data_IF_627779163944
#
_entry.id   IF_627779163944
#
_cell.length_a   1.000
_cell.length_b   1.000
_cell.length_c   1.000
_cell.angle_alpha   90.00
_cell.angle_beta   90.00
_cell.angle_gamma   90.00
#
_symmetry.space_group_name_H-M   'P 1'
#
loop_
_entity.id
_entity.type
_entity.pdbx_description
1 polymer ?
#
# COMPACT_ATOMS: atom_id res chain seq x y z
N UNK A 1 -6.27 9.26 18.80
CA UNK A 1 -6.41 8.32 17.48
C UNK A 1 -6.86 9.61 16.32
N UNK A 2 -8.05 9.96 16.89
CA UNK A 2 -8.36 11.39 15.80
C UNK A 2 -7.06 12.04 15.05
N UNK A 3 -6.09 12.73 15.90
CA UNK A 3 -4.89 13.45 15.78
C UNK A 3 -3.81 12.49 14.44
N UNK A 4 -3.87 11.15 15.06
CA UNK A 4 -3.08 10.19 13.81
C UNK A 4 -4.20 10.33 12.38
N UNK A 5 -5.16 9.89 12.71
CA UNK A 5 -5.98 9.89 11.45
C UNK A 5 -5.95 11.00 10.49
N UNK A 6 -5.96 12.15 11.29
CA UNK A 6 -5.76 13.29 10.59
C UNK A 6 -4.64 13.41 10.03
N UNK A 7 -3.73 13.22 10.38
CA UNK A 7 -2.17 13.45 10.31
C UNK A 7 -1.75 12.53 9.24
N UNK A 8 -1.98 11.43 9.03
CA UNK A 8 -2.26 10.82 7.89
C UNK A 8 -3.11 10.87 6.91
N UNK A 9 -4.29 10.90 6.68
CA UNK A 9 -5.12 11.38 6.11
C UNK A 9 -4.59 12.93 5.28
N UNK A 10 -4.10 13.45 5.95
CA UNK A 10 -3.14 14.57 5.47
C UNK A 10 -2.11 14.39 4.27
N UNK A 11 -1.10 13.47 4.98
CA UNK A 11 0.03 12.37 4.06
C UNK A 11 -0.42 11.97 2.29
N UNK A 12 -1.82 11.58 3.22
CA UNK A 12 -2.60 10.52 2.03
C UNK A 12 -3.01 11.98 0.57
N UNK A 13 -3.31 12.48 1.28
CA UNK A 13 -3.99 13.54 0.58
C UNK A 13 -2.95 14.40 -0.03
N UNK A 14 -2.07 14.94 0.07
CA UNK A 14 -0.49 15.29 -0.27
C UNK A 14 -0.10 14.55 -1.45
N UNK A 15 -0.09 12.96 -1.09
CA UNK A 15 0.46 12.36 -1.95
C UNK A 15 -0.55 12.27 -3.31
N UNK A 16 -1.90 12.02 -3.38
CA UNK A 16 -3.24 11.76 -4.13
C UNK A 16 -3.05 13.06 -5.01
N UNK A 17 -3.76 13.78 -4.06
CA UNK A 17 -3.87 15.48 -5.16
C UNK A 17 -2.87 16.61 -5.14
N UNK A 18 -1.84 15.80 -3.79
CA UNK A 18 -0.83 17.39 -4.14
C UNK A 18 0.25 17.63 -5.04
N UNK A 19 0.62 16.13 -5.00
CA UNK A 19 1.61 15.65 -5.99
C UNK A 19 1.52 16.38 -7.77
N UNK A 20 -0.05 15.96 -8.00
CA UNK A 20 -0.66 16.42 -9.03
C UNK A 20 -0.81 18.17 -9.24
N UNK A 21 -1.29 18.50 -8.15
CA UNK A 21 -1.70 20.12 -8.23
C UNK A 21 -0.25 20.51 -7.90
N UNK A 22 0.75 20.33 -7.28
CA UNK A 22 2.42 21.43 -7.52
C UNK A 22 2.80 21.01 -8.82
N UNK A 23 2.54 19.88 -9.64
CA UNK A 23 2.77 20.14 -10.92
C UNK A 23 2.76 20.83 -11.96
N UNK A 24 0.79 20.43 -11.78
CA UNK A 24 0.33 21.39 -12.60
C UNK A 24 0.50 22.83 -12.35
N UNK A 25 0.84 23.61 -11.18
CA UNK A 25 1.32 24.84 -10.83
C UNK A 25 2.51 24.97 -11.86
N UNK A 26 4.08 24.14 -11.37
CA UNK A 26 5.08 24.21 -12.40
C UNK A 26 4.73 23.95 -13.67
N UNK A 27 4.14 23.12 -14.08
CA UNK A 27 3.72 23.30 -15.98
C UNK A 27 2.94 24.50 -16.16
N UNK A 28 1.64 24.71 -15.60
CA UNK A 28 1.26 26.20 -16.07
C UNK A 28 2.32 27.45 -15.72
N UNK A 29 3.31 27.45 -15.13
CA UNK A 29 4.30 28.52 -14.46
C UNK A 29 4.96 28.36 -16.05
N UNK A 30 5.48 27.21 -16.55
CA UNK A 30 6.63 26.96 -17.47
C UNK A 30 5.27 27.42 -18.88
N UNK A 31 4.63 26.70 -19.27
CA UNK A 31 3.57 27.16 -20.25
C UNK A 31 3.26 28.59 -20.77
N UNK A 32 3.55 29.59 -19.75
CA UNK A 32 3.32 30.84 -19.40
C UNK A 32 4.36 31.39 -20.01
N UNK A 33 5.76 31.11 -20.17
CA UNK A 33 6.40 31.56 -20.87
C UNK A 33 6.82 30.86 -22.19
N UNK A 34 6.24 30.42 -22.58
CA UNK A 34 5.90 29.89 -24.04
C UNK A 34 4.85 29.91 -25.21
N UNK A 35 4.88 28.90 -26.18
CA UNK A 35 3.88 28.89 -27.18
C UNK A 35 2.41 28.58 -26.37
N UNK A 36 0.99 29.40 -26.98
CA UNK A 36 -0.34 28.71 -26.45
C UNK A 36 -0.72 26.97 -26.66
N UNK A 37 0.41 26.58 -27.80
CA UNK A 37 0.31 25.46 -27.48
C UNK A 37 1.13 24.78 -26.51
N UNK A 38 1.85 25.00 -25.70
CA UNK A 38 2.23 24.63 -24.66
C UNK A 38 1.45 24.08 -23.06
N UNK A 39 0.21 24.68 -23.49
CA UNK A 39 -0.93 24.63 -22.66
C UNK A 39 -1.29 23.59 -22.49
N UNK A 40 -1.41 22.37 -23.74
CA UNK A 40 -1.71 20.95 -23.68
C UNK A 40 -0.71 20.03 -23.01
N UNK A 41 0.75 20.37 -22.40
CA UNK A 41 1.05 19.74 -21.17
C UNK A 41 0.40 19.66 -19.51
N UNK A 42 -0.52 20.63 -19.66
CA UNK A 42 -2.01 20.77 -18.27
C UNK A 42 -2.30 19.55 -18.29
N UNK A 43 -2.40 19.07 -19.86
CA UNK A 43 -3.42 17.68 -19.49
C UNK A 43 -2.89 16.56 -18.66
N UNK A 44 -1.87 16.42 -18.62
CA UNK A 44 -1.01 15.09 -17.85
C UNK A 44 -1.10 15.60 -16.00
N UNK A 45 -0.73 16.99 -15.60
CA UNK A 45 -1.08 16.98 -14.46
C UNK A 45 -2.45 16.80 -14.09
N UNK A 46 -3.76 17.32 -15.09
CA UNK A 46 -4.81 17.00 -14.55
C UNK A 46 -5.26 15.69 -14.31
N UNK A 47 -5.20 14.94 -15.45
CA UNK A 47 -5.32 13.71 -15.34
C UNK A 47 -4.68 12.58 -14.60
N UNK A 48 -3.87 13.15 -14.03
CA UNK A 48 -3.35 12.61 -12.80
C UNK A 48 -4.06 12.71 -11.48
N UNK A 49 -4.60 14.34 -11.49
CA UNK A 49 -5.26 14.67 -10.22
C UNK A 49 -6.79 14.24 -10.52
N UNK A 50 -7.31 14.15 -11.50
CA UNK A 50 -8.67 13.40 -11.83
C UNK A 50 -8.30 11.84 -11.14
N UNK A 51 -7.28 11.05 -11.80
CA UNK A 51 -7.03 9.62 -11.18
C UNK A 51 -6.42 9.20 -9.80
N UNK A 52 -5.87 10.57 -9.58
CA UNK A 52 -5.33 10.56 -8.32
C UNK A 52 -6.47 10.84 -6.61
N UNK A 53 -7.72 11.56 -7.42
CA UNK A 53 -9.02 11.81 -6.22
C UNK A 53 -9.61 10.41 -6.56
N UNK A 54 -9.97 9.55 -7.43
CA UNK A 54 -10.57 7.89 -8.04
C UNK A 54 -9.23 7.52 -7.09
N UNK A 55 -8.64 7.03 -7.04
CA UNK A 55 -7.51 6.45 -5.87
C UNK A 55 -7.61 6.89 -4.61
N UNK A 56 -7.50 8.27 -4.19
CA UNK A 56 -7.98 8.50 -3.17
C UNK A 56 -9.33 7.57 -2.83
N UNK A 57 -10.14 8.14 -3.29
CA UNK A 57 -11.50 7.45 -2.83
C UNK A 57 -11.76 6.02 -2.61
N UNK A 58 -10.86 5.05 -3.63
CA UNK A 58 -10.85 3.88 -3.08
C UNK A 58 -9.56 3.40 -2.38
N UNK A 59 -8.97 4.04 -2.32
CA UNK A 59 -7.24 3.49 -1.45
C UNK A 59 -6.91 4.17 -0.41
N UNK A 60 -7.98 5.22 -0.22
CA UNK A 60 -7.64 5.97 0.96
C UNK A 60 -7.65 5.28 2.41
N UNK A 61 -7.89 3.96 2.94
CA UNK A 61 -7.48 2.78 3.61
C UNK A 61 -6.91 2.00 3.49
N UNK A 62 -6.26 1.54 2.26
CA UNK A 62 -4.89 0.65 2.27
C UNK A 62 -3.73 1.05 1.82
N UNK A 63 -2.83 0.79 2.96
CA UNK A 63 -1.39 1.27 2.84
C UNK A 63 -0.57 0.91 1.62
N UNK A 64 -0.60 -0.27 1.05
CA UNK A 64 -0.19 -1.27 0.35
C UNK A 64 -0.09 -0.23 -1.16
N UNK A 65 -1.17 0.34 -1.36
CA UNK A 65 -1.63 1.40 -2.66
C UNK A 65 -0.78 2.51 -2.61
N UNK A 66 -0.58 3.55 -1.30
CA UNK A 66 0.40 4.17 -0.90
C UNK A 66 1.30 4.07 -1.46
N UNK A 67 2.32 2.72 -1.18
CA UNK A 67 3.47 3.06 -1.91
C UNK A 67 3.77 3.65 -3.72
N UNK A 68 2.94 2.57 -4.12
CA UNK A 68 2.66 2.56 -5.61
C UNK A 68 2.40 3.90 -6.20
N UNK A 69 0.91 4.27 -5.41
CA UNK A 69 1.03 5.59 -6.14
C UNK A 69 1.84 6.44 -6.11
N UNK A 70 2.61 6.71 -4.91
CA UNK A 70 3.35 7.93 -4.35
C UNK A 70 4.81 7.58 -5.31
N UNK A 71 5.33 6.37 -5.50
CA UNK A 71 6.44 6.03 -6.34
C UNK A 71 6.50 6.53 -7.99
N UNK A 72 4.96 6.40 -8.50
CA UNK A 72 4.29 6.55 -10.02
C UNK A 72 4.07 8.04 -9.96
N UNK A 73 3.57 8.91 -9.05
CA UNK A 73 3.21 9.81 -9.33
C UNK A 73 4.31 11.22 -8.78
N UNK A 74 5.16 10.45 -8.39
CA UNK A 74 6.49 11.42 -7.98
C UNK A 74 7.49 11.21 -8.85
N UNK A 75 7.68 9.78 -9.77
CA UNK A 75 7.97 9.37 -11.07
C UNK A 75 7.88 10.12 -11.75
N UNK A 76 6.64 10.36 -12.48
CA UNK A 76 6.11 10.81 -13.19
C UNK A 76 6.36 12.29 -13.10
N UNK A 77 5.96 13.47 -11.99
CA UNK A 77 6.13 14.59 -11.48
C UNK A 77 7.58 14.93 -12.20
N UNK A 78 8.65 14.44 -11.96
CA UNK A 78 9.79 14.53 -12.06
C UNK A 78 10.14 14.50 -13.51
N UNK A 79 9.88 13.40 -14.19
CA UNK A 79 10.06 13.73 -15.43
C UNK A 79 9.70 14.85 -16.48
N UNK A 80 8.31 14.78 -15.83
CA UNK A 80 7.46 15.67 -16.20
C UNK A 80 8.05 17.30 -16.52
N UNK A 81 8.52 18.08 -14.85
CA UNK A 81 8.81 19.03 -14.62
C UNK A 81 10.64 19.23 -15.38
N UNK A 82 11.31 17.89 -15.60
CA UNK A 82 12.66 18.10 -15.97
C UNK A 82 12.35 18.20 -18.05
N UNK A 83 11.50 17.38 -18.51
CA UNK A 83 11.24 17.45 -19.92
C UNK A 83 10.45 18.59 -20.49
N UNK A 84 8.86 19.18 -19.72
CA UNK A 84 8.33 19.81 -20.17
C UNK A 84 8.67 21.02 -20.44
N UNK A 85 10.11 21.89 -20.23
CA UNK A 85 11.20 22.72 -20.73
C UNK A 85 11.41 23.07 -22.20
N UNK A 86 11.50 21.38 -22.57
CA UNK A 86 11.67 21.04 -24.08
C UNK A 86 10.47 21.84 -25.08
N UNK A 87 9.20 22.03 -24.66
CA UNK A 87 8.36 22.64 -25.41
C UNK A 87 8.44 24.27 -25.29
N UNK A 88 8.94 24.47 -24.62
CA UNK A 88 9.42 26.31 -24.64
C UNK A 88 10.92 26.17 -24.74
N UNK A 89 11.28 25.34 -25.97
CA UNK A 89 12.53 25.24 -26.13
C UNK A 89 13.83 25.36 -25.26
N UNK A 90 13.77 25.21 -24.31
CA UNK A 90 15.00 25.23 -22.96
C UNK A 90 15.35 23.65 -22.93
N UNK A 91 16.56 23.14 -23.73
CA UNK A 91 17.10 22.27 -24.10
C UNK A 91 17.52 21.26 -22.38
N UNK A 92 18.22 22.45 -21.91
CA UNK A 92 19.55 22.06 -20.83
C UNK A 92 18.66 21.21 -19.86
N UNK A 93 17.47 20.99 -19.29
CA UNK A 93 16.73 20.48 -18.03
C UNK A 93 16.43 18.53 -18.85
N UNK A 94 16.59 18.77 -19.69
CA UNK A 94 15.72 17.14 -20.41
C UNK A 94 17.38 16.40 -19.65
N UNK A 95 18.88 16.96 -19.87
CA UNK A 95 19.67 15.93 -19.43
C UNK A 95 19.06 15.42 -18.03
N UNK A 96 18.67 16.14 -17.02
CA UNK A 96 18.21 15.52 -15.56
C UNK A 96 17.21 15.17 -15.97
N UNK A 97 16.14 14.75 -16.60
CA UNK A 97 15.34 13.37 -16.94
C UNK A 97 15.64 12.56 -16.32
N UNK A 98 16.76 11.31 -15.86
CA UNK A 98 17.15 10.31 -15.42
C UNK A 98 17.08 10.68 -13.84
N UNK A 99 17.68 11.70 -13.41
CA UNK A 99 18.19 12.18 -12.37
C UNK A 99 16.57 12.65 -11.72
N UNK A 100 15.89 13.61 -12.61
CA UNK A 100 14.24 13.85 -11.83
C UNK A 100 13.77 13.16 -11.42
N UNK A 101 13.25 11.92 -12.46
CA UNK A 101 12.38 10.40 -12.26
C UNK A 101 13.17 10.39 -10.83
N UNK A 102 13.92 9.80 -10.70
CA UNK A 102 14.78 9.03 -9.12
C UNK A 102 14.51 9.41 -8.11
N UNK A 103 14.87 11.24 -8.43
CA UNK A 103 14.69 12.08 -7.22
C UNK A 103 12.87 12.21 -6.75
N UNK A 104 12.06 12.35 -7.96
CA UNK A 104 10.53 11.81 -8.11
C UNK A 104 10.10 10.54 -7.24
N UNK A 105 10.61 9.48 -7.91
CA UNK A 105 10.81 8.23 -6.74
C UNK A 105 10.46 8.43 -5.42
N UNK A 106 11.99 8.50 -5.34
CA UNK A 106 12.59 9.00 -3.87
C UNK A 106 11.78 9.72 -2.79
N UNK A 107 11.32 10.86 -3.77
CA UNK A 107 10.53 11.71 -2.46
C UNK A 107 8.94 10.82 -2.15
N UNK A 108 8.62 10.42 -3.66
CA UNK A 108 7.32 10.43 -3.43
C UNK A 108 7.43 8.82 -2.60
N UNK A 109 8.36 8.21 -2.52
CA UNK A 109 8.62 6.66 -1.56
C UNK A 109 8.70 7.26 -0.30
N UNK A 110 9.35 8.34 -0.04
CA UNK A 110 9.57 8.63 1.12
C UNK A 110 8.60 9.51 2.30
N UNK A 111 7.69 9.90 1.27
CA UNK A 111 6.12 10.41 1.60
C UNK A 111 5.02 8.90 1.86
N UNK A 112 5.29 8.23 0.93
CA UNK A 112 4.43 6.77 1.50
C UNK A 112 4.94 6.36 2.78
N UNK A 113 6.24 5.64 3.19
CA UNK A 113 6.64 5.49 3.91
C UNK A 113 6.68 6.15 5.47
N UNK A 114 6.48 7.81 4.87
CA UNK A 114 6.45 8.67 6.42
C UNK A 114 4.67 8.71 6.44
N UNK A 115 3.81 8.40 5.86
CA UNK A 115 2.06 7.79 6.03
C UNK A 115 2.35 6.58 6.81
N UNK A 116 3.09 5.27 6.21
CA UNK A 116 2.86 3.92 6.83
C UNK A 116 3.60 3.76 8.37
N UNK A 117 4.85 4.70 8.50
CA UNK A 117 5.02 4.80 9.88
C UNK A 117 4.59 5.62 11.23
N UNK A 118 3.95 6.72 10.14
CA UNK A 118 2.68 7.71 11.34
C UNK A 118 1.73 6.97 11.53
N UNK A 119 1.14 5.91 10.73
CA UNK A 119 0.04 4.66 11.25
C UNK A 119 0.70 3.93 11.97
N UNK A 120 1.46 2.93 11.37
CA UNK A 120 1.87 1.77 11.55
C UNK A 120 2.78 1.54 13.12
N UNK A 121 3.34 2.80 13.23
CA UNK A 121 4.53 2.76 14.18
C UNK A 121 4.05 3.74 15.68
N UNK A 122 4.04 3.16 16.72
CA UNK A 122 4.25 1.97 17.23
C UNK A 122 2.64 1.28 16.79
N UNK A 123 2.51 0.20 16.69
CA UNK A 123 1.37 -0.70 16.54
C UNK A 123 0.50 -1.22 17.66
N UNK A 124 -0.31 -0.32 17.83
CA UNK A 124 -0.88 -0.08 18.88
C UNK A 124 -3.04 -1.42 18.48
N UNK A 125 -3.28 -2.01 19.58
CA UNK A 125 -4.46 -2.56 19.89
C UNK A 125 -4.96 -1.82 19.03
N UNK A 126 -5.72 -0.35 19.14
CA UNK A 126 -7.20 0.57 18.85
C UNK A 126 -6.66 0.62 17.26
N UNK A 127 -5.80 0.18 16.61
CA UNK A 127 -5.84 0.36 15.26
C UNK A 127 -6.73 -0.94 14.66
N UNK A 128 -7.09 -2.11 15.46
CA UNK A 128 -7.99 -2.87 14.96
C UNK A 128 -9.41 -2.15 14.87
N UNK A 129 -9.65 -1.22 15.46
CA UNK A 129 -11.57 -0.54 15.38
C UNK A 129 -11.08 0.60 14.01
N UNK A 130 -9.84 0.63 13.40
CA UNK A 130 -10.04 1.44 12.17
C UNK A 130 -10.24 0.76 10.99
N UNK A 131 -10.32 1.66 9.81
CA UNK A 131 -10.84 0.98 8.67
C UNK A 131 -10.10 0.61 7.48
N UNK A 132 -8.45 0.78 8.10
CA UNK A 132 -7.10 0.55 7.67
C UNK A 132 -7.14 -0.68 7.64
N UNK A 133 -6.65 -1.30 6.35
CA UNK A 133 -6.00 -2.21 6.26
C UNK A 133 -4.82 -2.44 6.81
N UNK A 134 -4.90 -3.85 7.86
CA UNK A 134 -3.22 -4.22 8.49
C UNK A 134 -2.31 -5.34 7.96
N UNK A 135 -1.57 -4.49 7.79
CA UNK A 135 -0.84 -6.21 7.14
C UNK A 135 0.49 -6.78 7.96
N UNK A 136 0.53 -8.02 8.53
CA UNK A 136 0.89 -9.12 8.92
C UNK A 136 1.68 -10.04 8.07
N UNK A 137 2.74 -9.85 8.00
CA UNK A 137 3.63 -10.28 7.28
C UNK A 137 4.14 -12.41 8.13
N UNK A 138 3.97 -13.15 6.68
CA UNK A 138 4.19 -14.50 7.29
C UNK A 138 5.52 -15.04 7.61
N UNK A 139 5.97 -15.40 8.61
CA UNK A 139 7.33 -15.88 8.70
C UNK A 139 7.68 -16.92 8.23
N UNK A 140 8.95 -17.16 7.16
CA UNK A 140 9.12 -18.31 6.93
C UNK A 140 8.75 -18.56 5.48
N UNK A 141 8.06 -17.88 4.76
CA UNK A 141 7.11 -17.61 3.95
C UNK A 141 7.96 -16.13 2.82
N UNK A 142 8.38 -15.78 1.76
CA UNK A 142 8.83 -14.67 1.47
C UNK A 142 7.36 -14.40 0.49
N UNK A 143 7.52 -12.33 0.70
CA UNK A 143 6.04 -12.25 -0.13
C UNK A 143 4.98 -12.88 0.31
N UNK A 144 4.56 -13.19 1.45
CA UNK A 144 3.58 -13.82 2.15
C UNK A 144 3.07 -12.90 2.99
N UNK A 145 1.42 -12.53 3.46
CA UNK A 145 1.43 -11.65 4.62
C UNK A 145 -0.08 -12.15 4.71
N UNK A 146 -0.47 -11.74 5.75
CA UNK A 146 -2.23 -11.36 6.04
C UNK A 146 -2.55 -10.41 6.52
N UNK A 147 -3.33 -9.66 5.45
CA UNK A 147 -4.18 -8.68 5.23
C UNK A 147 -5.51 -8.32 6.24
N UNK A 148 -5.36 -7.79 7.09
CA UNK A 148 -6.72 -7.37 7.48
C UNK A 148 -7.23 -6.21 7.67
N UNK A 149 -8.36 -6.30 6.18
CA UNK A 149 -9.32 -5.30 6.24
C UNK A 149 -10.60 -4.44 7.01
N UNK A 150 -11.49 -3.82 7.13
CA UNK A 150 -12.57 -3.07 7.96
C UNK A 150 -13.65 -4.37 7.67
N UNK A 151 -13.78 -5.36 6.65
CA UNK A 151 -14.98 -6.48 6.31
C UNK A 151 -14.40 -7.78 6.19
N UNK A 152 -12.91 -7.91 5.70
CA UNK A 152 -12.42 -8.77 5.12
C UNK A 152 -11.22 -9.04 5.67
N UNK A 153 -10.56 -10.63 5.74
CA UNK A 153 -9.54 -11.10 5.47
C UNK A 153 -8.78 -11.84 4.56
N UNK A 154 -7.81 -11.19 3.81
CA UNK A 154 -7.30 -11.78 2.51
C UNK A 154 -5.49 -12.24 3.39
N UNK A 155 -5.12 -13.72 2.65
CA UNK A 155 -4.14 -14.06 3.08
C UNK A 155 -3.76 -14.13 1.67
N UNK A 156 -2.40 -13.74 1.24
CA UNK A 156 -1.55 -13.24 0.08
C UNK A 156 -0.56 -13.87 0.09
N UNK A 157 0.16 -14.89 -0.97
CA UNK A 157 1.63 -15.12 -0.90
C UNK A 157 1.82 -14.10 -2.59
N UNK A 158 2.95 -13.93 -2.54
CA UNK A 158 3.49 -13.24 -4.46
C UNK A 158 4.99 -14.30 -4.50
N UNK A 159 4.88 -15.46 -4.39
CA UNK A 159 6.17 -15.83 -4.75
C UNK A 159 6.26 -16.18 -6.41
N UNK A 160 5.67 -16.02 -7.16
CA UNK A 160 5.54 -16.14 -8.41
C UNK A 160 4.25 -15.82 -9.50
N UNK A 161 4.35 -14.49 -10.75
CA UNK A 161 3.60 -13.71 -11.07
C UNK A 161 2.43 -14.71 -12.15
N UNK A 162 2.43 -15.83 -11.65
CA UNK A 162 1.54 -16.96 -12.52
C UNK A 162 0.64 -18.00 -12.05
N UNK A 163 1.13 -17.84 -10.81
CA UNK A 163 -0.41 -18.84 -10.25
C UNK A 163 -2.11 -18.74 -9.73
N UNK A 164 -2.55 -19.11 -10.40
CA UNK A 164 -4.38 -19.08 -10.33
C UNK A 164 -4.28 -18.47 -8.66
N UNK A 165 -4.14 -18.72 -7.84
CA UNK A 165 -4.50 -19.01 -6.31
C UNK A 165 -4.09 -18.39 -5.72
N UNK A 166 -3.08 -16.85 -5.64
CA UNK A 166 -2.16 -15.84 -4.80
C UNK A 166 -2.52 -15.59 -4.11
N UNK A 167 -4.02 -15.23 -3.46
CA UNK A 167 -4.43 -14.52 -2.71
C UNK A 167 -5.86 -15.12 -2.41
N UNK A 168 -6.25 -15.27 -1.43
CA UNK A 168 -7.42 -15.81 -0.88
C UNK A 168 -8.14 -14.97 0.02
N UNK A 169 -9.43 -14.28 -0.21
CA UNK A 169 -10.11 -13.44 0.91
C UNK A 169 -11.15 -13.90 1.17
N UNK A 170 -11.55 -13.99 2.73
CA UNK A 170 -12.51 -14.27 3.37
C UNK A 170 -13.28 -12.81 3.90
N UNK A 171 -14.44 -12.94 4.00
CA UNK A 171 -15.38 -12.01 4.63
C UNK A 171 -15.04 -12.29 6.24
N UNK A 172 -14.80 -11.17 7.31
CA UNK A 172 -15.16 -11.46 8.27
C UNK A 172 -15.91 -12.42 9.32
N UNK A 173 -17.25 -11.91 8.44
CA UNK A 173 -17.98 -12.80 8.99
C UNK A 173 -18.10 -14.12 8.72
N UNK A 174 -17.29 -14.80 7.83
CA UNK A 174 -16.81 -16.59 7.79
C UNK A 174 -15.64 -16.94 8.00
N UNK A 175 -15.35 -15.99 9.26
CA UNK A 175 -14.12 -16.46 10.22
C UNK A 175 -14.96 -16.91 11.39
N UNK A 176 -14.95 -18.21 11.58
CA UNK A 176 -15.34 -19.05 12.71
C UNK A 176 -15.19 -18.76 13.92
N UNK A 177 -13.24 -18.86 13.88
CA UNK A 177 -12.30 -18.79 15.31
C UNK A 177 -10.82 -18.56 14.59
N UNK A 178 -10.17 -18.10 15.89
CA UNK A 178 -8.76 -17.52 15.70
C UNK A 178 -8.31 -18.44 16.83
N UNK A 179 -7.54 -19.01 16.99
CA UNK A 179 -6.74 -19.64 17.90
C UNK A 179 -4.79 -19.46 17.75
N UNK A 180 -4.23 -19.24 19.47
CA UNK A 180 -2.83 -19.13 18.68
C UNK A 180 -2.11 -20.21 19.01
N UNK A 181 -1.06 -20.54 18.13
CA UNK A 181 -0.67 -21.94 18.19
C UNK A 181 1.07 -21.80 18.13
N UNK A 182 2.12 -22.16 18.61
CA UNK A 182 3.21 -22.08 18.05
C UNK A 182 4.06 -23.60 17.92
N UNK A 183 4.42 -23.34 16.24
CA UNK A 183 4.96 -23.92 15.50
C UNK A 183 6.57 -24.76 16.24
N UNK A 184 6.84 -25.51 16.01
CA UNK A 184 8.07 -26.82 16.56
C UNK A 184 9.12 -26.53 15.50
N UNK A 185 8.53 -26.01 14.28
CA UNK A 185 9.08 -26.18 13.16
C UNK A 185 9.72 -27.08 12.10
N UNK A 186 9.13 -28.44 12.39
CA UNK A 186 8.76 -29.50 11.67
C UNK A 186 7.49 -29.63 10.69
N UNK A 187 6.65 -28.93 11.52
CA UNK A 187 4.85 -29.23 11.33
C UNK A 187 4.77 -28.75 9.52
N UNK A 188 3.83 -29.59 9.22
CA UNK A 188 3.31 -29.22 7.77
C UNK A 188 2.04 -28.28 7.93
N UNK A 189 2.38 -27.09 6.75
CA UNK A 189 1.74 -25.95 6.86
C UNK A 189 0.55 -26.15 6.16
N UNK A 190 -0.54 -25.57 6.60
CA UNK A 190 -1.76 -25.50 5.56
C UNK A 190 -1.97 -24.43 5.23
N UNK A 191 -1.62 -24.07 3.94
CA UNK A 191 -2.30 -22.56 3.81
C UNK A 191 -3.61 -23.00 2.51
N UNK A 192 -4.08 -21.71 2.38
CA UNK A 192 -5.32 -21.59 1.34
C UNK A 192 -4.62 -21.37 -0.33
N UNK A 193 -3.06 -20.96 -0.15
CA UNK A 193 -3.03 -21.11 -1.41
C UNK A 193 -1.68 -21.88 -2.05
N UNK A 194 -1.58 -21.97 -2.87
CA UNK A 194 0.13 -22.35 -3.28
C UNK A 194 1.37 -21.87 -2.95
N UNK A 195 2.04 -21.99 -1.73
CA UNK A 195 3.21 -21.59 -1.19
C UNK A 195 4.34 -22.95 -1.73
N UNK A 196 4.95 -22.20 -2.95
CA UNK A 196 6.38 -22.28 -3.42
C UNK A 196 8.00 -22.70 -2.44
N UNK A 197 7.67 -22.19 -2.16
CA UNK A 197 8.67 -21.34 -0.81
C UNK A 197 8.42 -21.90 0.54
N UNK A 198 7.57 -22.36 1.21
CA UNK A 198 7.44 -22.54 2.74
C UNK A 198 8.62 -23.00 3.06
N UNK A 199 9.66 -22.60 4.45
CA UNK A 199 10.35 -22.68 5.04
C UNK A 199 9.72 -22.87 6.33
N UNK A 200 9.68 -24.02 7.12
CA UNK A 200 9.62 -24.23 7.92
C UNK A 200 10.30 -23.67 9.48
N UNK A 201 9.86 -23.02 10.17
CA UNK A 201 9.96 -21.88 11.51
C UNK A 201 9.50 -22.20 12.61
N UNK A 202 10.43 -22.50 13.17
CA UNK A 202 9.84 -22.53 14.86
C UNK A 202 9.20 -21.02 15.19
N UNK A 203 8.12 -20.89 16.18
CA UNK A 203 7.89 -19.98 17.24
C UNK A 203 6.05 -20.23 16.76
N UNK A 204 5.50 -18.44 17.01
CA UNK A 204 4.25 -18.18 17.15
C UNK A 204 3.87 -18.27 15.76
N UNK A 205 2.30 -18.69 15.56
CA UNK A 205 1.52 -19.00 14.58
C UNK A 205 0.05 -18.99 14.95
N UNK A 206 -0.76 -18.09 14.32
CA UNK A 206 -2.46 -18.10 14.36
C UNK A 206 -3.06 -19.24 13.21
N UNK A 207 -3.74 -20.16 14.23
CA UNK A 207 -4.81 -21.08 13.43
C UNK A 207 -5.74 -19.86 13.36
N UNK A 208 -6.56 -19.59 11.80
CA UNK A 208 -7.45 -19.07 10.98
C UNK A 208 -8.53 -20.00 10.91
N UNK A 209 -9.53 -20.34 11.43
CA UNK A 209 -10.94 -20.88 10.95
C UNK A 209 -11.71 -19.82 10.20
N UNK A 210 -11.48 -20.70 9.13
CA UNK A 210 -12.53 -19.73 7.90
C UNK A 210 -13.20 -20.62 6.93
N UNK A 211 -14.95 -20.80 6.84
CA UNK A 211 -15.83 -21.56 5.84
C UNK A 211 -15.14 -23.13 5.90
N UNK A 212 -15.49 -23.27 7.93
CA UNK A 212 -14.89 -24.79 7.99
C UNK A 212 -12.96 -25.39 7.15
N UNK A 213 -12.38 -24.53 6.83
CA UNK A 213 -10.66 -24.86 7.09
C UNK A 213 -10.20 -24.10 7.96
N UNK A 214 -8.92 -24.79 8.25
CA UNK A 214 -8.35 -24.41 9.12
C UNK A 214 -6.69 -23.85 8.41
N UNK A 215 -6.03 -22.53 8.61
CA UNK A 215 -5.40 -22.43 8.18
C UNK A 215 -3.97 -21.84 9.08
N UNK A 216 -2.82 -22.43 8.66
CA UNK A 216 -2.08 -21.73 9.95
C UNK A 216 -1.15 -20.76 9.30
N UNK A 217 -1.03 -20.12 10.23
CA UNK A 217 -0.22 -18.22 9.48
C UNK A 217 0.59 -18.29 10.57
N UNK A 218 2.22 -18.66 10.38
CA UNK A 218 3.46 -18.38 10.93
C UNK A 218 3.59 -16.78 10.77
N UNK A 219 3.39 -16.31 12.00
CA UNK A 219 3.85 -14.89 12.19
C UNK A 219 4.38 -14.38 13.85
N UNK A 220 5.58 -13.58 13.65
CA UNK A 220 6.04 -13.28 14.71
C UNK A 220 4.64 -12.35 15.84
N UNK A 221 3.39 -11.78 14.93
CA UNK A 221 2.69 -11.00 15.93
C UNK A 221 1.61 -11.81 16.12
N UNK A 222 1.23 -13.22 16.42
CA UNK A 222 -0.05 -13.86 16.71
C UNK A 222 -0.79 -13.17 17.28
N UNK A 223 -0.38 -12.64 18.60
CA UNK A 223 -1.43 -12.70 19.89
C UNK A 223 -2.15 -11.45 18.98
N UNK A 224 -1.53 -10.30 18.38
CA UNK A 224 -1.76 -9.28 17.76
C UNK A 224 -2.82 -9.38 16.78
N UNK A 225 -2.32 -10.20 15.81
CA UNK A 225 -3.42 -10.67 14.55
C UNK A 225 -4.77 -11.20 15.43
N UNK A 226 -4.72 -12.19 16.34
CA UNK A 226 -6.11 -12.42 17.31
C UNK A 226 -7.03 -11.50 17.33
N UNK A 227 -6.18 -10.57 18.46
CA UNK A 227 -6.51 -9.31 19.00
C UNK A 227 -7.31 -8.49 18.16
N UNK A 228 -6.84 -8.43 16.73
CA UNK A 228 -7.58 -7.27 15.70
C UNK A 228 -9.07 -8.22 15.49
N UNK A 229 -8.21 -9.27 14.76
CA UNK A 229 -9.32 -10.52 14.57
C UNK A 229 -10.73 -10.93 15.02
N UNK A 230 -10.49 -11.18 16.41
CA UNK A 230 -11.36 -10.78 17.40
C UNK A 230 -12.31 -9.91 17.91
N UNK A 231 -11.77 -8.46 17.75
CA UNK A 231 -12.41 -6.85 17.93
C UNK A 231 -13.25 -6.60 16.63
N UNK A 232 -12.35 -7.11 15.21
CA UNK A 232 -12.99 -6.56 13.67
C UNK A 232 -14.64 -7.66 13.64
N UNK A 233 -14.38 -8.94 14.33
CA UNK A 233 -15.26 -9.51 14.34
C UNK A 233 -16.83 -9.32 14.76
N UNK A 234 -18.15 -9.28 13.67
CA UNK A 234 -19.12 -9.06 14.17
C UNK A 234 -19.80 -9.26 15.61
N UNK A 235 -20.01 -9.30 16.37
CA UNK A 235 -20.48 -9.74 17.90
C UNK A 235 -21.70 -10.55 17.21
N UNK A 236 -21.67 -11.88 17.45
CA UNK A 236 -22.70 -12.87 16.98
C UNK A 236 -23.84 -12.58 17.81
#
# INVERSE_FOLDING_TARGET
>A
MESRHRRVQRVVAAIYAGIPVVLLVAVALIAAAGPVAAWVGCVVPLAMLVVGVVLLRRHRYQPRWWTGVAGLFGGAAGLMVTLFPLAVGVWWPAVLALPGLIVGIVVGLALARLADRTLLVPFVPELAETPYELVFRLRGIPLAAVLVGADNVTIQAHPVPRSEHQFQTYSLGEVTGTYEFSLSGAERLKFPIAVTHAVASAGPAVILQAKGQDWVLPTNQAGTLIDVLNRRQPSA
#
